data_IF_847449508471
#
_entry.id   IF_847449508471
#
_cell.length_a   1.000
_cell.length_b   1.000
_cell.length_c   1.000
_cell.angle_alpha   90.00
_cell.angle_beta   90.00
_cell.angle_gamma   90.00
#
_symmetry.space_group_name_H-M   'P 1'
#
loop_
_entity.id
_entity.type
_entity.pdbx_description
1 polymer ?
2 polymer ?
3 non-polymer ?
4 non-polymer ?
5 water ?
#
# COMPACT_ATOMS: atom_id res chain seq x y z
N UNK A 21 -20.46 7.83 -0.01
CA UNK A 21 -18.98 7.87 0.23
C UNK A 21 -18.35 6.68 -0.51
N UNK A 22 -17.40 6.93 -1.40
CA UNK A 22 -16.72 5.85 -2.14
C UNK A 22 -15.22 6.07 -2.22
N UNK A 23 -14.42 5.00 -2.20
CA UNK A 23 -12.97 5.10 -2.38
C UNK A 23 -12.63 5.15 -3.87
N UNK A 24 -11.45 5.70 -4.17
CA UNK A 24 -10.99 5.88 -5.53
C UNK A 24 -9.59 5.26 -5.70
N UNK A 25 -9.43 4.45 -6.72
CA UNK A 25 -8.14 3.82 -7.03
C UNK A 25 -7.21 4.92 -7.59
N UNK A 26 -6.04 5.12 -6.97
CA UNK A 26 -5.04 6.07 -7.53
C UNK A 26 -4.08 5.34 -8.48
N UNK A 27 -3.52 4.22 -8.02
CA UNK A 27 -2.56 3.47 -8.81
C UNK A 27 -2.60 2.01 -8.47
N UNK A 28 -2.53 1.17 -9.48
CA UNK A 28 -2.23 -0.27 -9.33
C UNK A 28 -0.71 -0.41 -9.11
N UNK A 29 -0.32 -1.01 -7.98
CA UNK A 29 1.08 -1.08 -7.56
C UNK A 29 1.75 -2.41 -7.81
N UNK A 30 0.98 -3.47 -7.92
CA UNK A 30 1.54 -4.79 -8.06
C UNK A 30 0.36 -5.75 -8.27
N UNK A 31 0.70 -6.97 -8.66
CA UNK A 31 -0.25 -8.04 -8.93
C UNK A 31 0.33 -9.34 -8.39
N UNK A 32 -0.51 -10.26 -7.95
CA UNK A 32 -0.04 -11.56 -7.48
C UNK A 32 -1.15 -12.60 -7.62
N UNK A 33 -0.75 -13.85 -7.58
CA UNK A 33 -1.67 -14.94 -7.25
C UNK A 33 -1.56 -15.14 -5.75
N UNK A 34 -2.66 -14.93 -5.04
CA UNK A 34 -2.67 -15.07 -3.60
C UNK A 34 -3.79 -15.94 -3.08
N UNK A 35 -3.68 -16.24 -1.78
CA UNK A 35 -4.66 -17.08 -1.09
C UNK A 35 -6.05 -16.45 -1.20
N UNK A 36 -7.05 -17.25 -1.46
CA UNK A 36 -8.39 -16.69 -1.57
C UNK A 36 -8.83 -16.04 -0.29
N UNK A 37 -9.28 -14.79 -0.39
CA UNK A 37 -9.66 -13.97 0.75
C UNK A 37 -8.55 -13.17 1.41
N UNK A 38 -7.31 -13.31 0.92
CA UNK A 38 -6.21 -12.46 1.46
C UNK A 38 -6.26 -11.08 0.78
N UNK A 39 -7.29 -10.29 1.13
CA UNK A 39 -7.57 -8.98 0.57
C UNK A 39 -8.21 -8.09 1.63
N UNK A 40 -8.16 -6.80 1.35
CA UNK A 40 -8.80 -5.77 2.13
C UNK A 40 -7.98 -5.33 3.33
N UNK A 41 -8.68 -4.94 4.39
CA UNK A 41 -8.06 -4.25 5.56
C UNK A 41 -6.97 -5.09 6.30
N UNK A 42 -7.11 -6.42 6.28
CA UNK A 42 -6.14 -7.34 6.86
C UNK A 42 -4.81 -7.39 6.11
N UNK A 43 -4.74 -6.79 4.93
CA UNK A 43 -3.48 -6.78 4.16
C UNK A 43 -2.69 -5.51 4.23
N UNK A 44 -3.12 -4.50 4.99
CA UNK A 44 -2.25 -3.32 5.19
C UNK A 44 -0.95 -3.73 5.89
N UNK A 45 0.11 -2.96 5.69
CA UNK A 45 1.38 -3.34 6.28
C UNK A 45 1.20 -3.35 7.80
N UNK A 46 0.38 -2.46 8.30
CA UNK A 46 0.19 -2.43 9.80
C UNK A 46 -0.71 -3.54 10.36
N UNK A 47 -1.68 -4.01 9.60
CA UNK A 47 -2.46 -5.21 10.01
C UNK A 47 -1.55 -6.46 10.01
N UNK A 48 -0.67 -6.53 9.02
CA UNK A 48 0.21 -7.61 8.82
C UNK A 48 1.19 -7.68 9.98
N UNK A 49 1.72 -6.53 10.38
CA UNK A 49 2.66 -6.43 11.49
C UNK A 49 1.96 -6.84 12.81
N UNK A 50 0.70 -6.45 13.00
CA UNK A 50 0.00 -6.77 14.25
C UNK A 50 -0.44 -8.23 14.28
N UNK A 51 -0.99 -8.73 13.17
CA UNK A 51 -1.65 -10.04 13.18
C UNK A 51 -1.11 -11.12 12.25
N UNK A 52 -0.11 -10.81 11.45
CA UNK A 52 0.41 -11.77 10.49
C UNK A 52 -0.21 -11.55 9.10
N UNK A 53 0.56 -11.90 8.09
CA UNK A 53 0.12 -11.79 6.72
C UNK A 53 -0.95 -12.86 6.39
N UNK A 54 -2.14 -12.46 5.89
CA UNK A 54 -3.19 -13.42 5.49
C UNK A 54 -2.78 -14.29 4.37
N UNK A 55 -1.75 -13.86 3.63
CA UNK A 55 -1.22 -14.63 2.56
C UNK A 55 0.03 -15.46 2.95
N UNK A 56 0.35 -15.49 4.25
CA UNK A 56 1.51 -16.25 4.74
C UNK A 56 1.50 -17.71 4.40
N UNK A 57 2.65 -18.15 3.88
CA UNK A 57 2.89 -19.53 3.47
C UNK A 57 2.11 -19.99 2.25
N UNK A 58 1.51 -19.07 1.50
CA UNK A 58 0.70 -19.45 0.35
C UNK A 58 1.59 -20.00 -0.74
N UNK A 59 1.32 -21.22 -1.19
CA UNK A 59 2.07 -21.85 -2.26
C UNK A 59 1.02 -22.10 -3.28
N UNK A 60 1.10 -21.44 -4.42
CA UNK A 60 0.04 -21.59 -5.43
C UNK A 60 -0.15 -22.98 -6.02
N UNK A 61 0.78 -23.91 -5.75
CA UNK A 61 0.61 -25.31 -6.13
C UNK A 61 -0.03 -26.21 -5.05
N UNK A 62 -0.36 -25.68 -3.89
CA UNK A 62 -0.87 -26.51 -2.79
C UNK A 62 -2.29 -26.05 -2.31
N UNK A 63 -2.83 -24.96 -2.89
CA UNK A 63 -4.15 -24.41 -2.48
C UNK A 63 -4.78 -23.43 -3.48
N UNK A 64 -6.11 -23.20 -3.36
CA UNK A 64 -6.81 -22.27 -4.26
C UNK A 64 -6.33 -20.84 -4.12
N UNK A 65 -6.19 -20.23 -5.29
CA UNK A 65 -5.61 -18.91 -5.43
C UNK A 65 -6.52 -18.03 -6.24
N UNK A 66 -6.21 -16.74 -6.30
CA UNK A 66 -6.98 -15.79 -7.05
C UNK A 66 -6.05 -14.62 -7.37
N UNK A 67 -6.37 -13.91 -8.44
CA UNK A 67 -5.58 -12.76 -8.88
C UNK A 67 -5.90 -11.58 -7.94
N UNK A 68 -4.86 -11.03 -7.32
CA UNK A 68 -5.02 -9.91 -6.44
C UNK A 68 -4.13 -8.77 -6.89
N UNK A 69 -4.61 -7.56 -6.70
CA UNK A 69 -3.92 -6.32 -7.07
C UNK A 69 -3.65 -5.50 -5.86
N UNK A 70 -2.44 -4.92 -5.82
CA UNK A 70 -2.11 -3.99 -4.71
C UNK A 70 -2.49 -2.55 -5.08
N UNK A 71 -3.36 -1.95 -4.29
CA UNK A 71 -3.96 -0.68 -4.66
C UNK A 71 -3.42 0.41 -3.74
N UNK A 72 -2.90 1.46 -4.38
CA UNK A 72 -2.72 2.76 -3.78
C UNK A 72 -4.01 3.55 -3.94
N UNK A 73 -4.55 3.98 -2.83
CA UNK A 73 -5.84 4.65 -2.80
C UNK A 73 -5.66 6.17 -2.79
N UNK A 74 -6.53 6.85 -3.53
CA UNK A 74 -6.58 8.33 -3.47
C UNK A 74 -6.92 8.86 -2.09
N UNK A 75 -6.08 9.79 -1.63
CA UNK A 75 -6.23 10.36 -0.29
C UNK A 75 -5.79 9.48 0.86
N UNK A 76 -5.21 8.32 0.60
CA UNK A 76 -4.60 7.50 1.67
C UNK A 76 -3.14 7.24 1.37
N UNK A 77 -2.26 7.45 2.33
CA UNK A 77 -0.87 7.18 2.12
C UNK A 77 -0.60 5.71 1.85
N UNK A 78 0.61 5.46 1.39
CA UNK A 78 1.04 4.10 1.05
C UNK A 78 0.99 3.08 2.19
N UNK A 79 1.10 3.48 3.45
CA UNK A 79 0.88 2.46 4.50
C UNK A 79 -0.48 1.79 4.45
N UNK A 80 -1.44 2.43 3.82
CA UNK A 80 -2.81 1.90 3.79
C UNK A 80 -3.14 1.12 2.52
N UNK A 81 -2.15 0.90 1.66
CA UNK A 81 -2.33 0.11 0.43
C UNK A 81 -2.87 -1.28 0.82
N UNK A 82 -3.86 -1.72 0.06
CA UNK A 82 -4.41 -3.05 0.30
C UNK A 82 -4.40 -3.90 -0.96
N UNK A 83 -4.39 -5.21 -0.76
CA UNK A 83 -4.63 -6.16 -1.85
C UNK A 83 -6.14 -6.36 -2.09
N UNK A 84 -6.55 -6.43 -3.36
CA UNK A 84 -7.96 -6.48 -3.74
C UNK A 84 -8.11 -7.35 -4.97
N UNK A 85 -9.29 -7.94 -5.15
CA UNK A 85 -9.59 -8.66 -6.40
C UNK A 85 -10.46 -7.73 -7.23
N UNK A 86 -10.65 -8.08 -8.49
CA UNK A 86 -11.63 -7.42 -9.34
C UNK A 86 -13.01 -7.48 -8.62
N UNK A 87 -13.35 -8.64 -8.03
CA UNK A 87 -14.59 -8.79 -7.27
C UNK A 87 -14.71 -7.83 -6.09
N UNK A 88 -13.69 -7.68 -5.25
CA UNK A 88 -13.81 -6.77 -4.12
C UNK A 88 -13.87 -5.30 -4.56
N UNK A 89 -13.19 -4.98 -5.65
CA UNK A 89 -13.23 -3.59 -6.12
C UNK A 89 -14.66 -3.25 -6.58
N UNK A 90 -15.28 -4.18 -7.29
CA UNK A 90 -16.62 -3.97 -7.81
C UNK A 90 -17.64 -3.98 -6.68
N UNK A 91 -17.48 -4.91 -5.72
CA UNK A 91 -18.40 -4.94 -4.57
C UNK A 91 -18.41 -3.69 -3.74
N UNK A 92 -17.28 -2.98 -3.68
CA UNK A 92 -17.11 -1.78 -2.87
C UNK A 92 -17.42 -0.53 -3.69
N UNK A 93 -17.76 -0.70 -4.97
CA UNK A 93 -18.16 0.40 -5.83
C UNK A 93 -17.07 1.46 -5.92
N UNK A 94 -15.81 1.05 -5.97
CA UNK A 94 -14.71 2.01 -6.03
C UNK A 94 -14.70 2.72 -7.37
N UNK A 95 -14.30 3.98 -7.33
CA UNK A 95 -14.09 4.80 -8.51
C UNK A 95 -12.71 4.56 -9.06
N UNK A 96 -12.51 4.94 -10.31
CA UNK A 96 -11.27 4.68 -11.03
C UNK A 96 -11.17 3.30 -11.62
N UNK A 97 -12.30 2.61 -11.85
CA UNK A 97 -12.24 1.27 -12.41
C UNK A 97 -11.65 1.18 -13.84
N UNK A 98 -11.66 2.26 -14.60
CA UNK A 98 -11.01 2.22 -15.93
C UNK A 98 -9.52 1.82 -15.77
N UNK A 99 -8.91 2.14 -14.61
CA UNK A 99 -7.50 1.81 -14.35
C UNK A 99 -7.24 0.32 -14.30
N UNK A 100 -8.26 -0.45 -13.90
CA UNK A 100 -8.15 -1.90 -13.87
C UNK A 100 -7.94 -2.47 -15.24
N UNK A 101 -8.82 -2.10 -16.17
CA UNK A 101 -8.71 -2.61 -17.52
C UNK A 101 -7.37 -2.18 -18.14
N UNK A 102 -6.94 -0.94 -17.88
CA UNK A 102 -5.60 -0.47 -18.34
C UNK A 102 -4.46 -1.33 -17.83
N UNK A 103 -4.50 -1.59 -16.52
CA UNK A 103 -3.48 -2.40 -15.89
C UNK A 103 -3.45 -3.82 -16.43
N UNK A 104 -4.60 -4.45 -16.56
CA UNK A 104 -4.66 -5.74 -17.20
C UNK A 104 -4.07 -5.72 -18.63
N UNK A 105 -4.37 -4.69 -19.42
CA UNK A 105 -3.83 -4.61 -20.79
C UNK A 105 -2.31 -4.42 -20.72
N UNK A 106 -1.83 -3.57 -19.82
CA UNK A 106 -0.38 -3.39 -19.64
C UNK A 106 0.28 -4.70 -19.24
N UNK A 107 -0.27 -5.37 -18.23
CA UNK A 107 0.31 -6.63 -17.79
C UNK A 107 0.30 -7.71 -18.87
N UNK A 108 -0.74 -7.76 -19.71
CA UNK A 108 -0.81 -8.72 -20.83
C UNK A 108 0.31 -8.42 -21.86
N UNK A 109 0.56 -7.14 -22.16
CA UNK A 109 1.64 -6.72 -23.07
C UNK A 109 3.04 -7.06 -22.51
N UNK A 110 3.21 -7.02 -21.19
CA UNK A 110 4.51 -7.34 -20.58
C UNK A 110 4.80 -8.84 -20.61
N UNK A 111 3.80 -9.65 -20.23
CA UNK A 111 3.91 -11.11 -20.33
C UNK A 111 4.32 -11.52 -21.73
N UNK A 112 3.66 -10.94 -22.74
CA UNK A 112 3.97 -11.21 -24.16
C UNK A 112 5.40 -10.86 -24.53
N UNK A 113 5.85 -9.68 -24.11
CA UNK A 113 7.23 -9.24 -24.32
C UNK A 113 8.24 -10.20 -23.66
N UNK A 114 8.06 -10.48 -22.37
CA UNK A 114 8.86 -11.46 -21.64
C UNK A 114 8.95 -12.83 -22.33
N UNK A 115 7.83 -13.30 -22.92
CA UNK A 115 7.77 -14.62 -23.58
C UNK A 115 8.64 -14.70 -24.84
N UNK A 116 8.83 -13.57 -25.53
CA UNK A 116 9.76 -13.49 -26.64
C UNK A 116 10.77 -12.39 -26.34
N UNK A 117 11.52 -12.54 -25.25
CA UNK A 117 12.55 -11.56 -24.84
C UNK A 117 13.87 -12.22 -24.41
N UNK A 118 14.97 -11.56 -24.75
CA UNK A 118 16.30 -12.09 -24.48
C UNK A 118 16.54 -12.34 -22.99
N UNK A 119 17.52 -13.21 -22.67
CA UNK A 119 17.90 -13.39 -21.26
C UNK A 119 18.39 -12.09 -20.64
N UNK A 120 19.26 -11.41 -21.39
CA UNK A 120 19.79 -10.10 -20.98
C UNK A 120 18.68 -9.11 -20.70
N UNK A 121 17.77 -8.92 -21.65
CA UNK A 121 16.68 -7.93 -21.53
C UNK A 121 15.77 -8.25 -20.35
N UNK A 122 15.45 -9.54 -20.21
CA UNK A 122 14.65 -10.06 -19.10
C UNK A 122 15.38 -9.87 -17.76
N UNK A 123 16.69 -10.03 -17.78
CA UNK A 123 17.56 -9.73 -16.63
C UNK A 123 17.41 -8.27 -16.13
N UNK A 124 17.48 -7.31 -17.04
CA UNK A 124 17.39 -5.87 -16.70
C UNK A 124 15.97 -5.50 -16.24
N UNK A 125 14.97 -6.18 -16.77
CA UNK A 125 13.60 -5.94 -16.36
C UNK A 125 13.45 -6.33 -14.88
N UNK A 126 13.96 -7.51 -14.53
CA UNK A 126 13.91 -8.03 -13.17
C UNK A 126 14.69 -7.24 -12.14
N UNK A 127 15.80 -6.62 -12.54
CA UNK A 127 16.47 -5.66 -11.64
C UNK A 127 15.64 -4.40 -11.42
N UNK A 128 15.04 -3.88 -12.51
CA UNK A 128 14.14 -2.70 -12.42
C UNK A 128 12.93 -2.92 -11.47
N UNK A 129 12.34 -4.12 -11.49
CA UNK A 129 11.22 -4.48 -10.60
C UNK A 129 11.65 -4.56 -9.14
N UNK A 130 12.87 -5.03 -8.91
CA UNK A 130 13.40 -5.07 -7.54
C UNK A 130 13.64 -3.67 -7.02
N UNK A 131 14.25 -2.80 -7.83
CA UNK A 131 14.45 -1.41 -7.38
C UNK A 131 13.14 -0.66 -7.12
N UNK A 132 12.16 -0.89 -7.98
CA UNK A 132 10.85 -0.32 -7.77
C UNK A 132 10.21 -0.85 -6.48
N UNK A 133 10.33 -2.16 -6.25
CA UNK A 133 9.83 -2.79 -5.04
C UNK A 133 10.43 -2.08 -3.82
N UNK A 134 11.73 -1.82 -3.87
CA UNK A 134 12.43 -1.15 -2.77
C UNK A 134 11.94 0.27 -2.54
N UNK A 135 11.75 1.01 -3.62
CA UNK A 135 11.22 2.36 -3.55
C UNK A 135 9.81 2.39 -2.95
N UNK A 136 9.00 1.41 -3.29
CA UNK A 136 7.63 1.38 -2.76
C UNK A 136 7.59 1.15 -1.27
N UNK A 137 8.51 0.34 -0.75
CA UNK A 137 8.66 0.10 0.67
C UNK A 137 9.09 1.37 1.41
N UNK A 138 9.94 2.18 0.80
CA UNK A 138 10.32 3.45 1.43
C UNK A 138 9.16 4.38 1.70
N UNK A 139 8.17 4.36 0.82
CA UNK A 139 7.02 5.23 0.93
C UNK A 139 6.18 4.99 2.16
N UNK A 140 6.39 3.84 2.79
CA UNK A 140 5.64 3.44 3.97
C UNK A 140 6.40 3.78 5.26
N UNK A 141 7.53 4.49 5.11
CA UNK A 141 8.37 4.93 6.20
C UNK A 141 8.24 6.42 6.42
N UNK A 142 7.87 6.80 7.63
CA UNK A 142 7.86 8.19 8.04
C UNK A 142 9.29 8.69 8.16
N UNK A 143 9.60 9.73 7.40
CA UNK A 143 10.90 10.36 7.47
C UNK A 143 10.89 11.40 8.61
N UNK A 144 9.83 12.19 8.72
CA UNK A 144 9.67 13.11 9.84
C UNK A 144 8.26 13.59 9.95
N UNK A 145 7.93 14.06 11.15
CA UNK A 145 6.60 14.57 11.45
C UNK A 145 6.70 16.07 11.44
N UNK A 146 5.73 16.74 10.85
CA UNK A 146 5.87 18.19 10.71
C UNK A 146 4.72 19.02 11.26
N UNK A 147 3.67 18.36 11.78
CA UNK A 147 2.58 19.01 12.47
C UNK A 147 1.79 17.96 13.27
N UNK A 148 1.05 18.42 14.26
CA UNK A 148 0.13 17.56 14.99
C UNK A 148 -1.16 18.25 15.27
N UNK A 149 -2.21 17.47 15.43
CA UNK A 149 -3.55 18.03 15.64
C UNK A 149 -3.74 18.53 17.06
N UNK A 150 -4.55 19.55 17.23
CA UNK A 150 -4.86 20.01 18.57
C UNK A 150 -5.76 18.99 19.28
N UNK A 151 -6.64 18.35 18.53
CA UNK A 151 -7.55 17.38 19.12
C UNK A 151 -6.80 16.04 19.37
N UNK A 152 -7.02 15.44 20.55
CA UNK A 152 -6.51 14.11 20.87
C UNK A 152 -7.65 13.07 20.95
N UNK A 153 -7.33 11.83 20.69
CA UNK A 153 -8.26 10.73 20.94
C UNK A 153 -8.51 10.54 22.44
N UNK A 154 -9.48 9.70 22.80
CA UNK A 154 -9.73 9.42 24.17
C UNK A 154 -8.52 8.80 24.86
N UNK A 155 -7.68 8.12 24.08
CA UNK A 155 -6.45 7.49 24.59
C UNK A 155 -5.23 8.48 24.63
N UNK A 156 -5.44 9.71 24.20
CA UNK A 156 -4.48 10.81 24.36
C UNK A 156 -3.54 10.99 23.18
N UNK A 157 -3.81 10.38 22.03
CA UNK A 157 -2.96 10.47 20.87
C UNK A 157 -3.49 11.59 19.96
N UNK A 158 -2.62 12.53 19.60
CA UNK A 158 -2.94 13.45 18.49
C UNK A 158 -2.82 12.68 17.18
N UNK A 159 -3.22 13.32 16.11
CA UNK A 159 -2.82 12.86 14.81
C UNK A 159 -1.57 13.64 14.40
N UNK A 160 -0.82 13.07 13.47
CA UNK A 160 0.47 13.57 13.03
C UNK A 160 0.50 13.76 11.51
N UNK A 161 1.07 14.87 11.09
CA UNK A 161 1.28 15.17 9.64
C UNK A 161 2.65 14.74 9.18
N UNK A 162 2.65 13.66 8.41
CA UNK A 162 3.85 12.88 8.14
C UNK A 162 4.41 13.15 6.74
N UNK A 163 5.71 13.35 6.69
CA UNK A 163 6.54 13.34 5.51
C UNK A 163 7.13 11.92 5.36
N UNK A 164 6.88 11.33 4.20
CA UNK A 164 7.21 9.96 3.85
C UNK A 164 8.53 9.91 3.10
N UNK A 165 9.36 8.90 3.42
CA UNK A 165 10.63 8.67 2.70
C UNK A 165 10.39 8.52 1.21
N UNK A 166 11.20 9.20 0.41
CA UNK A 166 11.17 9.08 -1.04
C UNK A 166 10.04 9.82 -1.74
N UNK A 167 9.17 10.50 -1.00
CA UNK A 167 8.08 11.25 -1.60
C UNK A 167 8.19 12.74 -1.28
N UNK A 168 7.74 13.61 -2.20
CA UNK A 168 7.80 15.05 -1.93
C UNK A 168 6.81 15.49 -0.81
N UNK A 169 6.94 16.73 -0.36
CA UNK A 169 6.08 17.23 0.74
C UNK A 169 4.64 17.30 0.32
N UNK A 170 4.38 17.38 -0.98
CA UNK A 170 2.98 17.31 -1.48
C UNK A 170 2.23 16.04 -1.14
N UNK A 171 2.95 14.96 -0.81
CA UNK A 171 2.38 13.68 -0.51
C UNK A 171 2.39 13.42 1.01
N UNK A 172 2.67 14.43 1.82
CA UNK A 172 2.46 14.31 3.28
C UNK A 172 1.00 14.00 3.57
N UNK A 173 0.77 13.42 4.73
CA UNK A 173 -0.55 12.96 5.11
C UNK A 173 -0.75 13.01 6.60
N UNK A 174 -1.99 13.28 7.01
CA UNK A 174 -2.42 13.11 8.42
C UNK A 174 -2.58 11.62 8.73
N UNK A 175 -2.01 11.17 9.85
CA UNK A 175 -2.07 9.76 10.25
C UNK A 175 -2.43 9.68 11.75
N UNK A 176 -3.15 8.62 12.09
CA UNK A 176 -3.58 8.29 13.44
C UNK A 176 -2.35 8.16 14.35
N UNK A 177 -2.30 8.91 15.45
CA UNK A 177 -1.15 8.89 16.31
C UNK A 177 -0.87 7.54 16.94
N UNK A 178 -1.92 6.83 17.35
CA UNK A 178 -1.76 5.47 17.91
C UNK A 178 -1.07 4.53 16.93
N UNK A 179 -1.50 4.59 15.67
CA UNK A 179 -0.82 3.84 14.66
C UNK A 179 0.66 4.24 14.41
N UNK A 180 0.93 5.54 14.26
CA UNK A 180 2.27 6.05 13.98
C UNK A 180 3.19 5.72 15.15
N UNK A 181 2.68 5.76 16.39
CA UNK A 181 3.52 5.50 17.55
C UNK A 181 4.06 4.07 17.64
N UNK A 182 3.38 3.12 17.01
CA UNK A 182 3.77 1.73 17.08
C UNK A 182 5.13 1.50 16.45
N UNK A 183 5.44 2.26 15.41
CA UNK A 183 6.63 2.02 14.63
C UNK A 183 7.54 3.20 14.50
N UNK A 184 7.01 4.41 14.69
CA UNK A 184 7.74 5.65 14.46
C UNK A 184 7.78 6.54 15.65
N UNK A 185 7.86 5.94 16.82
CA UNK A 185 8.04 6.74 18.00
C UNK A 185 9.26 7.70 17.95
N UNK A 186 10.36 7.29 17.35
CA UNK A 186 11.50 8.17 17.30
C UNK A 186 11.17 9.43 16.54
N UNK A 187 10.34 9.32 15.50
CA UNK A 187 9.90 10.54 14.78
C UNK A 187 9.05 11.47 15.65
N UNK A 188 8.19 10.87 16.46
CA UNK A 188 7.39 11.63 17.43
C UNK A 188 8.28 12.38 18.43
N UNK A 189 9.23 11.65 19.03
CA UNK A 189 10.17 12.28 19.96
C UNK A 189 11.02 13.39 19.30
N UNK A 190 11.48 13.19 18.06
CA UNK A 190 12.21 14.26 17.30
C UNK A 190 11.34 15.48 17.06
N UNK A 191 10.11 15.26 16.70
CA UNK A 191 9.20 16.38 16.43
C UNK A 191 8.92 17.23 17.69
N UNK A 192 8.68 16.60 18.84
CA UNK A 192 8.35 17.36 20.00
C UNK A 192 9.66 17.91 20.63
N UNK A 193 10.80 17.36 20.24
CA UNK A 193 12.13 17.92 20.56
C UNK A 193 12.19 19.37 20.12
N UNK B 9 -11.96 15.29 11.14
CA UNK B 9 -10.69 14.57 11.44
C UNK B 9 -10.17 13.89 10.17
N UNK B 10 -9.05 14.38 9.62
CA UNK B 10 -8.49 13.83 8.36
C UNK B 10 -7.81 12.46 8.53
N UNK B 11 -7.39 12.12 9.76
CA UNK B 11 -6.75 10.81 9.95
C UNK B 11 -7.77 9.70 10.12
N UNK B 12 -7.46 8.60 9.45
CA UNK B 12 -8.29 7.41 9.39
C UNK B 12 -7.34 6.21 9.34
N UNK B 13 -7.87 5.00 9.61
CA UNK B 13 -7.13 3.74 9.40
C UNK B 13 -8.09 2.75 8.72
N UNK B 14 -7.56 1.72 8.08
CA UNK B 14 -8.37 0.70 7.38
C UNK B 14 -8.86 -0.33 8.35
N UNK B 15 -10.19 -0.47 8.35
CA UNK B 15 -10.95 -1.21 9.37
C UNK B 15 -11.55 -2.48 8.77
X LIG C 1 -3.35 3.69 -0.10
X LIG D 1 -6.83 -15.47 4.31
X LIG E 1 0.05 -12.28 -11.56
X LIG F 1 -8.06 13.31 17.01
X LIG G 1 -6.67 16.62 11.58
X LIG H 1 0.59 6.93 -10.60
X LIG I 1 -1.60 9.89 -0.38
X LIG J 1 -1.62 8.81 25.06
X LIG K 1 12.07 13.57 -0.39
X LIG L 1 6.29 21.12 18.56
X LIG M 1 -6.60 14.45 11.63
X LIG N 1 -5.29 8.31 6.73
X LIG N 1 -5.25 9.34 7.70
X LIG N 1 -5.54 8.93 5.36
X LIG N 1 -6.70 9.78 5.38
X LIG N 1 -4.32 9.70 4.88
X LIG N 1 -3.19 8.82 4.67
#
# INVERSE_FOLDING_TARGET
MHHHHHHSSGRENLYFQGEEEFETIERFMDCRIGRKGATGATTTIYAVEADGDPNAGFEKNKEPGEIQYLIKWKGWSHIHNTWETEETLKQQNVRGMKKLDNYKKKDQETKRWLKNASPEDVEYYNCQQELTDDLHKQYQIVERIIAHSNQKSAAGYPDYYCKWQGLPYSECSWEDGALISKKFQACIDEYFSR
PKQKRKMARTARSKV
UNX UNK
UNX UNK
UNX UNK
UNX UNK
UNX UNK
UNX UNK
UNX UNK
UNX UNK
UNX UNK
UNX UNK
UNX UNK
GOL C1 O1 C2 O2 C3 O3
#
